data_IF_371587136523
#
_entry.id   IF_371587136523
#
_cell.length_a   1.000
_cell.length_b   1.000
_cell.length_c   1.000
_cell.angle_alpha   90.00
_cell.angle_beta   90.00
_cell.angle_gamma   90.00
#
_symmetry.space_group_name_H-M   'P 1'
#
loop_
_entity.id
_entity.type
_entity.pdbx_description
1 polymer ?
#
# COMPACT_ATOMS: atom_id res chain seq x y z
N UNK A 1 19.75 15.13 19.53
CA UNK A 1 20.78 16.08 19.04
C UNK A 1 20.29 16.89 18.22
N UNK A 2 19.62 16.49 16.71
CA UNK A 2 18.75 17.03 16.07
C UNK A 2 17.68 18.57 16.76
N UNK A 3 16.82 17.78 17.73
CA UNK A 3 16.01 19.08 18.23
C UNK A 3 16.90 20.25 18.78
N UNK A 4 17.79 19.93 19.25
CA UNK A 4 19.23 20.90 19.69
C UNK A 4 19.69 22.02 18.71
N UNK A 5 19.52 21.35 17.51
CA UNK A 5 20.63 22.01 16.73
C UNK A 5 19.35 22.92 16.01
N UNK A 6 18.07 22.47 15.67
CA UNK A 6 16.94 23.28 16.01
C UNK A 6 16.57 24.42 16.37
N UNK A 7 16.44 24.13 17.73
CA UNK A 7 16.95 24.88 18.86
C UNK A 7 17.59 26.32 18.46
N UNK A 8 18.65 26.11 18.16
CA UNK A 8 20.25 26.88 17.77
C UNK A 8 19.81 27.70 16.58
N UNK A 9 19.20 27.15 15.23
CA UNK A 9 19.00 27.75 14.35
C UNK A 9 17.97 28.59 14.71
N UNK A 10 16.66 28.50 15.17
CA UNK A 10 15.37 29.48 15.22
C UNK A 10 16.09 30.31 16.67
N UNK A 11 16.90 30.19 17.31
CA UNK A 11 17.45 31.43 18.05
C UNK A 11 18.52 32.27 16.83
N UNK A 12 19.30 32.00 16.10
CA UNK A 12 19.80 32.47 15.04
C UNK A 12 18.76 33.17 14.20
N UNK A 13 17.69 32.76 13.88
CA UNK A 13 16.94 33.71 13.06
C UNK A 13 16.07 35.22 13.94
N UNK A 14 16.88 35.06 15.29
CA UNK A 14 16.01 35.94 15.77
C UNK A 14 17.70 36.88 16.73
N UNK A 15 18.33 36.34 16.92
CA UNK A 15 19.93 36.73 17.08
C UNK A 15 20.69 35.96 16.01
N UNK A 16 21.35 37.11 14.55
CA UNK A 16 22.40 36.48 14.17
C UNK A 16 23.65 36.02 14.33
N UNK A 17 24.16 36.73 15.58
CA UNK A 17 25.53 36.54 16.01
C UNK A 17 25.06 35.51 16.96
N UNK A 18 24.19 34.39 17.31
CA UNK A 18 23.56 33.77 18.10
C UNK A 18 24.27 32.69 17.71
N UNK A 19 26.03 31.74 18.60
CA UNK A 19 26.28 30.77 17.98
C UNK A 19 25.59 29.40 18.19
N UNK A 20 25.70 28.98 16.98
CA UNK A 20 24.77 27.27 16.85
C UNK A 20 26.21 26.76 17.52
N UNK A 21 26.28 25.77 19.24
CA UNK A 21 27.09 24.95 19.51
C UNK A 21 27.31 23.62 18.82
N UNK A 22 26.28 23.16 18.17
CA UNK A 22 25.91 21.64 17.66
C UNK A 22 26.90 21.99 16.61
N UNK A 23 27.97 20.90 16.42
CA UNK A 23 28.54 20.51 15.24
C UNK A 23 27.73 20.11 13.89
N UNK A 24 27.72 20.94 12.89
CA UNK A 24 27.18 20.65 11.34
C UNK A 24 27.83 19.38 10.84
N UNK A 25 27.50 17.97 11.07
CA UNK A 25 28.00 16.69 10.92
C UNK A 25 28.77 17.15 9.46
N UNK A 26 29.71 16.19 8.89
CA UNK A 26 30.45 15.54 7.96
C UNK A 26 29.42 15.18 6.38
N UNK A 27 27.60 14.91 6.79
CA UNK A 27 26.71 14.42 6.20
C UNK A 27 26.52 15.58 5.49
N UNK A 28 26.28 16.73 5.79
CA UNK A 28 25.86 18.16 5.50
C UNK A 28 26.87 18.49 3.97
N UNK A 29 27.85 18.24 4.13
CA UNK A 29 29.01 18.33 3.16
C UNK A 29 29.11 17.53 1.65
N UNK A 30 28.45 16.91 1.46
CA UNK A 30 28.20 15.57 0.31
C UNK A 30 27.08 15.94 -0.12
N UNK A 31 26.22 16.61 -0.10
CA UNK A 31 24.98 17.09 -0.59
C UNK A 31 25.10 18.05 -1.85
N UNK A 32 26.54 18.64 -1.62
CA UNK A 32 26.79 20.11 -2.52
C UNK A 32 27.51 19.78 -3.49
N UNK A 33 28.18 18.10 -3.64
CA UNK A 33 29.60 18.09 -4.63
C UNK A 33 28.63 17.44 -5.84
N UNK A 34 27.58 17.35 -6.18
CA UNK A 34 26.48 17.00 -7.11
C UNK A 34 25.90 17.80 -8.29
N UNK A 35 25.78 18.90 -7.56
CA UNK A 35 24.98 19.92 -8.19
C UNK A 35 25.91 20.77 -8.93
N UNK A 36 26.88 20.59 -8.90
CA UNK A 36 27.85 21.90 -9.62
C UNK A 36 28.67 21.17 -11.40
N UNK A 37 27.77 20.45 -11.71
CA UNK A 37 27.92 20.21 -13.23
C UNK A 37 27.59 21.17 -14.26
N UNK A 38 27.68 22.28 -14.33
CA UNK A 38 27.19 23.02 -15.12
C UNK A 38 27.77 24.60 -15.37
N UNK A 39 28.28 25.01 -16.99
CA UNK A 39 28.72 25.99 -17.05
C UNK A 39 28.55 27.31 -16.18
N UNK A 40 27.29 27.34 -15.93
CA UNK A 40 26.91 28.47 -14.53
C UNK A 40 26.38 27.51 -13.24
N UNK A 41 26.93 27.16 -12.75
CA UNK A 41 26.69 26.66 -11.41
C UNK A 41 27.00 27.57 -10.55
N UNK A 42 27.74 28.63 -10.95
CA UNK A 42 28.36 29.39 -9.44
C UNK A 42 27.04 30.74 -9.63
N UNK A 43 26.09 30.34 -10.10
CA UNK A 43 25.07 31.81 -10.28
C UNK A 43 23.82 30.91 -9.41
N UNK A 44 23.66 29.31 -9.26
CA UNK A 44 22.68 28.72 -8.59
C UNK A 44 22.53 29.21 -7.32
N UNK A 45 21.71 30.23 -6.85
CA UNK A 45 21.10 30.39 -5.56
C UNK A 45 21.00 29.24 -4.50
N UNK A 46 21.95 29.31 -3.65
CA UNK A 46 21.39 27.77 -2.33
C UNK A 46 20.22 27.86 -2.47
N UNK A 47 19.28 26.61 -2.48
CA UNK A 47 17.94 26.48 -2.20
C UNK A 47 18.01 26.29 -0.61
N UNK A 48 17.56 27.12 0.22
CA UNK A 48 17.25 27.17 1.66
C UNK A 48 16.52 26.24 1.91
N UNK A 49 17.79 25.05 2.14
CA UNK A 49 16.90 23.68 3.21
C UNK A 49 17.24 23.45 4.27
N UNK A 50 15.96 24.66 5.00
CA UNK A 50 15.77 24.89 6.04
C UNK A 50 14.10 24.72 6.38
N UNK A 51 13.58 23.98 6.01
CA UNK A 51 12.23 23.50 6.67
C UNK A 51 12.52 22.78 7.64
N UNK A 52 12.57 23.31 8.61
CA UNK A 52 12.05 22.26 10.00
C UNK A 52 10.56 21.66 9.86
N UNK A 53 11.23 20.61 9.40
CA UNK A 53 10.06 19.80 9.07
C UNK A 53 9.70 19.31 10.68
N UNK A 54 8.73 19.12 11.66
CA UNK A 54 8.32 18.87 12.86
C UNK A 54 7.93 17.47 12.30
N UNK A 55 8.85 16.41 12.08
CA UNK A 55 8.12 15.24 12.33
C UNK A 55 6.51 15.19 12.79
N UNK A 56 5.60 15.19 12.21
CA UNK A 56 4.52 14.57 12.68
C UNK A 56 4.43 12.89 13.02
N UNK A 57 3.75 12.66 14.10
CA UNK A 57 4.06 11.16 14.27
C UNK A 57 3.39 10.69 13.12
N UNK A 58 3.79 9.70 12.17
CA UNK A 58 3.17 9.12 11.36
C UNK A 58 1.77 8.67 11.88
N UNK A 59 1.03 9.25 11.69
CA UNK A 59 -0.51 8.38 11.81
C UNK A 59 -0.39 6.95 11.11
N UNK A 60 -1.01 5.70 11.39
CA UNK A 60 -0.71 4.73 11.33
C UNK A 60 -1.52 4.92 10.37
N UNK A 61 -1.74 4.48 8.91
CA UNK A 61 -2.62 4.73 8.05
C UNK A 61 -4.08 3.18 9.03
N UNK A 62 -5.00 3.87 8.83
CA UNK A 62 -6.24 3.38 9.17
C UNK A 62 -6.65 2.24 8.19
N UNK A 63 -6.90 0.85 8.74
CA UNK A 63 -7.59 0.17 7.70
C UNK A 63 -8.84 0.75 8.02
N UNK A 64 -10.43 0.19 5.97
CA UNK A 64 -11.68 -0.10 6.47
C UNK A 64 -11.83 -0.65 8.05
N UNK A 65 -12.69 -0.13 8.71
CA UNK A 65 -14.08 -1.46 9.50
C UNK A 65 -14.57 -1.97 9.00
N UNK A 66 -15.48 -3.11 8.94
CA UNK A 66 -16.20 -3.84 9.06
C UNK A 66 -17.38 -3.38 7.81
N UNK A 67 -17.95 -2.05 8.65
CA UNK A 67 -19.43 -1.91 8.15
C UNK A 67 -18.94 -0.39 7.14
N UNK A 68 -17.68 0.52 6.90
CA UNK A 68 -17.16 1.16 6.14
C UNK A 68 -16.65 0.12 5.10
N UNK A 69 -16.04 -1.06 4.90
CA UNK A 69 -15.83 -2.23 4.03
C UNK A 69 -17.48 -2.72 3.20
N UNK A 70 -18.14 -2.91 3.79
CA UNK A 70 -19.80 -3.59 3.63
C UNK A 70 -20.31 -2.44 3.04
N UNK A 71 -20.04 -1.10 3.41
CA UNK A 71 -20.79 -0.26 2.70
C UNK A 71 -20.09 0.49 0.97
N UNK A 72 -18.72 0.25 1.37
CA UNK A 72 -18.24 0.86 0.39
C UNK A 72 -18.28 -0.46 -0.93
N UNK A 73 -18.04 -1.74 -0.64
CA UNK A 73 -18.56 -3.24 -1.54
C UNK A 73 -19.95 -2.73 -1.94
N UNK A 74 -20.97 -2.49 -1.22
CA UNK A 74 -22.14 -2.74 -1.61
C UNK A 74 -22.39 -1.36 -2.95
N UNK A 75 -21.33 -0.56 -2.75
CA UNK A 75 -21.70 0.89 -3.52
C UNK A 75 -21.55 0.39 -4.76
N UNK A 76 -20.51 -0.50 -5.46
CA UNK A 76 -20.33 -0.59 -6.28
C UNK A 76 -21.01 -1.31 -7.13
N UNK A 77 -21.59 -1.24 -8.69
CA UNK A 77 -22.93 -1.60 -8.98
C UNK A 77 -22.48 -2.45 -10.46
N UNK A 78 -21.08 -2.46 -10.89
CA UNK A 78 -20.49 -3.88 -12.17
C UNK A 78 -19.78 -4.41 -10.98
N UNK A 79 -19.43 -5.86 -11.69
CA UNK A 79 -18.48 -6.91 -11.72
C UNK A 79 -17.36 -6.99 -11.61
N UNK A 80 -16.62 -5.35 -12.61
CA UNK A 80 -15.67 -5.07 -12.88
C UNK A 80 -15.28 -4.57 -11.90
N UNK A 81 -16.00 -3.45 -11.11
CA UNK A 81 -14.93 -2.37 -10.48
C UNK A 81 -15.30 -3.17 -8.56
N UNK A 82 -16.67 -4.29 -8.35
CA UNK A 82 -16.16 -5.21 -7.28
C UNK A 82 -15.20 -6.33 -7.20
N UNK A 83 -14.91 -6.59 -8.73
CA UNK A 83 -13.80 -7.70 -8.66
C UNK A 83 -12.35 -6.70 -8.28
N UNK A 84 -12.52 -5.85 -8.81
CA UNK A 84 -11.04 -5.14 -8.19
C UNK A 84 -10.83 -4.34 -7.34
N UNK A 85 -12.20 -4.39 -6.56
CA UNK A 85 -12.18 -3.86 -5.00
C UNK A 85 -11.88 -4.87 -4.52
N UNK A 86 -12.39 -6.37 -4.65
CA UNK A 86 -12.09 -7.48 -4.38
C UNK A 86 -10.66 -8.02 -4.17
N UNK A 87 -9.86 -7.96 -5.31
CA UNK A 87 -8.50 -8.37 -5.53
C UNK A 87 -8.09 -6.96 -4.73
N UNK A 88 -7.64 -6.32 -4.64
CA UNK A 88 -7.40 -5.44 -3.27
C UNK A 88 -7.70 -5.46 -1.82
N UNK A 89 -8.80 -5.96 -1.55
CA UNK A 89 -9.40 -6.21 -0.21
C UNK A 89 -8.53 -7.69 0.23
N UNK A 90 -8.91 -8.73 -0.79
CA UNK A 90 -8.65 -10.39 -0.56
C UNK A 90 -7.49 -10.81 -1.00
N UNK A 91 -7.12 -10.13 -1.86
CA UNK A 91 -5.24 -10.30 -2.11
C UNK A 91 -4.69 -9.37 -1.92
N UNK A 92 -5.20 -8.45 -1.76
CA UNK A 92 -3.70 -7.57 -0.83
C UNK A 92 -2.97 -7.20 -2.20
N UNK A 93 -3.87 -7.32 -3.62
CA UNK A 93 -2.89 -6.04 -4.81
C UNK A 93 -2.86 -4.65 -4.89
N UNK A 94 -1.83 -4.07 -5.06
CA UNK A 94 -1.66 -2.92 -5.17
C UNK A 94 -2.78 -2.35 -6.34
N UNK A 95 -2.88 -0.80 -6.53
CA UNK A 95 -3.64 -0.29 -7.78
C UNK A 95 -2.61 -0.34 -8.57
N UNK A 96 -1.43 -0.08 -9.29
CA UNK A 96 -0.68 -0.46 -10.19
C UNK A 96 -0.60 -2.25 -10.52
N UNK A 97 -0.90 -3.15 -9.90
CA UNK A 97 -0.58 -4.20 -10.28
C UNK A 97 -1.91 -4.71 -10.99
N UNK A 98 -2.99 -4.44 -9.80
CA UNK A 98 -4.91 -4.39 -10.52
C UNK A 98 -4.58 -4.42 -11.98
N UNK A 99 -3.81 -2.53 -11.73
CA UNK A 99 -3.72 -2.17 -13.58
C UNK A 99 -3.07 -2.85 -14.34
N UNK A 100 -2.33 -3.27 -14.10
CA UNK A 100 -1.14 -4.41 -14.41
C UNK A 100 -1.50 -5.85 -14.97
N UNK A 101 -2.41 -6.55 -14.72
CA UNK A 101 -3.22 -7.86 -14.47
C UNK A 101 -3.28 -7.73 -15.85
N UNK A 102 -2.95 -9.15 -16.91
CA UNK A 102 -3.57 -9.68 -18.19
C UNK A 102 -4.67 -10.65 -17.71
N UNK A 103 -5.44 -11.16 -18.65
CA UNK A 103 -6.73 -11.99 -18.50
C UNK A 103 -5.57 -13.87 -18.52
N UNK A 104 -4.60 -13.71 -19.02
CA UNK A 104 -4.09 -15.28 -18.79
C UNK A 104 -2.93 -15.08 -17.15
N UNK A 105 -3.07 -14.13 -16.26
CA UNK A 105 -2.62 -13.64 -15.01
C UNK A 105 -3.22 -14.37 -13.99
N UNK A 106 -4.89 -14.84 -14.49
CA UNK A 106 -5.96 -14.88 -13.69
C UNK A 106 -5.92 -16.70 -13.65
N UNK A 107 -5.97 -17.62 -13.17
CA UNK A 107 -6.10 -18.67 -13.14
C UNK A 107 -7.55 -19.11 -12.09
N UNK A 108 -8.97 -18.83 -12.66
CA UNK A 108 -9.78 -18.84 -11.98
C UNK A 108 -9.98 -20.48 -11.40
N UNK A 109 -9.59 -21.57 -12.10
CA UNK A 109 -10.00 -23.08 -12.02
C UNK A 109 -9.14 -23.03 -10.84
N UNK A 110 -7.68 -22.98 -10.63
CA UNK A 110 -6.59 -23.42 -9.36
C UNK A 110 -6.61 -22.36 -7.99
N UNK A 111 -7.77 -20.73 -8.67
CA UNK A 111 -7.60 -20.25 -7.44
C UNK A 111 -6.21 -19.65 -7.20
N UNK A 112 -5.24 -18.93 -8.07
CA UNK A 112 -4.26 -17.86 -8.24
C UNK A 112 -4.43 -16.74 -9.14
N UNK A 113 -3.76 -16.31 -8.42
CA UNK A 113 -3.35 -14.67 -9.57
C UNK A 113 -2.20 -14.60 -9.83
N UNK A 114 -1.52 -14.41 -11.01
CA UNK A 114 0.32 -14.29 -10.68
C UNK A 114 0.32 -12.61 -11.33
N UNK A 115 1.03 -11.78 -10.08
CA UNK A 115 1.18 -10.40 -9.74
C UNK A 115 2.90 -10.19 -9.81
N UNK A 116 2.76 -9.04 -11.46
CA UNK A 116 4.06 -8.47 -11.51
C UNK A 116 4.67 -7.54 -10.54
N UNK A 117 5.24 -7.58 -9.55
CA UNK A 117 5.59 -6.35 -8.67
C UNK A 117 6.62 -5.34 -9.41
N UNK A 118 7.32 -4.44 -8.64
CA UNK A 118 8.23 -3.01 -8.56
C UNK A 118 9.17 -4.44 -8.96
N UNK A 119 10.34 -3.86 -9.78
CA UNK A 119 11.18 -4.54 -10.37
C UNK A 119 11.04 -5.99 -11.31
N UNK A 120 9.93 -5.86 -11.55
CA UNK A 120 9.91 -7.50 -12.45
C UNK A 120 9.84 -8.61 -10.94
N UNK A 121 9.51 -8.38 -10.18
CA UNK A 121 9.28 -9.30 -9.04
C UNK A 121 8.08 -10.19 -9.30
N UNK A 122 8.13 -11.43 -9.53
CA UNK A 122 6.87 -12.09 -9.75
C UNK A 122 6.14 -12.89 -8.40
N UNK A 123 5.38 -12.81 -8.18
CA UNK A 123 4.44 -13.77 -7.35
C UNK A 123 3.57 -14.01 -7.30
N UNK A 124 2.67 -15.31 -6.41
CA UNK A 124 1.99 -15.82 -6.53
C UNK A 124 0.80 -15.38 -5.66
N UNK A 125 -0.42 -15.26 -5.34
CA UNK A 125 -1.51 -14.66 -4.83
C UNK A 125 -2.36 -15.35 -4.43
N UNK A 126 -3.30 -15.96 -4.00
CA UNK A 126 -4.51 -17.00 -3.57
C UNK A 126 -5.72 -15.64 -4.04
N UNK A 127 -6.15 -16.51 -5.04
CA UNK A 127 -7.90 -15.66 -5.39
C UNK A 127 -8.77 -16.13 -4.83
N UNK A 128 -9.73 -15.50 -3.87
CA UNK A 128 -10.70 -15.34 -3.31
C UNK A 128 -11.67 -15.78 -4.15
N UNK A 129 -12.63 -16.92 -3.66
CA UNK A 129 -13.39 -18.15 -4.33
C UNK A 129 -14.66 -17.01 -5.56
N UNK A 130 -15.23 -15.79 -3.77
CA UNK A 130 -15.92 -14.92 -4.36
C UNK A 130 -15.64 -13.70 -5.46
N UNK A 131 -14.27 -13.44 -5.06
CA UNK A 131 -13.50 -12.70 -6.22
C UNK A 131 -13.84 -13.60 -7.79
N UNK A 132 -13.25 -14.81 -7.26
CA UNK A 132 -12.96 -15.38 -8.67
C UNK A 132 -14.16 -15.25 -9.42
N UNK A 133 -15.48 -15.52 -8.88
CA UNK A 133 -16.77 -15.42 -9.45
C UNK A 133 -17.29 -14.08 -9.79
N UNK A 134 -16.64 -13.15 -9.58
CA UNK A 134 -17.25 -11.74 -10.15
C UNK A 134 -16.14 -11.27 -11.49
N UNK A 135 -14.78 -11.98 -11.32
CA UNK A 135 -13.60 -12.09 -12.50
C UNK A 135 -14.25 -12.42 -13.71
N UNK A 136 -14.98 -13.49 -13.54
CA UNK A 136 -15.80 -14.52 -14.34
C UNK A 136 -16.92 -14.13 -14.80
N UNK A 137 -17.66 -13.25 -13.98
CA UNK A 137 -18.78 -12.54 -14.43
C UNK A 137 -18.34 -11.49 -15.51
N UNK A 138 -17.92 -10.72 -14.96
CA UNK A 138 -17.08 -9.65 -15.39
C UNK A 138 -16.39 -10.19 -17.15
N UNK A 139 -15.53 -10.89 -17.03
CA UNK A 139 -15.20 -11.35 -18.69
C UNK A 139 -15.99 -11.64 -18.94
N UNK A 140 -17.44 -12.46 -18.76
CA UNK A 140 -18.61 -13.27 -19.43
C UNK A 140 -19.44 -12.58 -19.95
N UNK A 141 -19.56 -11.53 -19.37
CA UNK A 141 -21.19 -10.41 -19.65
C UNK A 141 -20.84 -9.16 -19.33
N UNK A 142 -19.49 -8.69 -18.82
CA UNK A 142 -19.06 -6.78 -18.65
C UNK A 142 -18.18 -6.88 -19.65
N UNK A 143 -17.51 -6.89 -19.80
CA UNK A 143 -16.16 -6.93 -20.32
C UNK A 143 -16.01 -6.59 -22.11
N UNK A 144 -15.53 -5.31 -22.42
CA UNK A 144 -16.19 -4.55 -23.50
C UNK A 144 -15.11 -5.75 -24.76
N UNK A 145 -15.74 -6.30 -25.74
CA UNK A 145 -14.81 -6.79 -26.79
C UNK A 145 -13.50 -5.29 -27.10
N UNK A 146 -12.33 -6.50 -27.30
CA UNK A 146 -11.20 -5.81 -27.48
C UNK A 146 -10.07 -6.35 -27.43
N UNK A 147 -8.89 -6.28 -28.43
CA UNK A 147 -7.60 -6.59 -28.85
C UNK A 147 -6.72 -6.45 -27.45
N UNK A 148 -6.99 -5.73 -26.49
CA UNK A 148 -6.25 -5.44 -24.73
C UNK A 148 -6.30 -6.64 -24.19
N UNK A 149 -4.74 -7.23 -24.24
CA UNK A 149 -5.18 -8.32 -23.17
C UNK A 149 -5.05 -8.14 -21.40
N UNK A 150 -4.94 -6.80 -21.37
CA UNK A 150 -5.03 -6.43 -19.94
C UNK A 150 -6.82 -6.92 -19.14
N UNK A 151 -6.53 -7.04 -18.19
CA UNK A 151 -8.15 -7.80 -17.74
C UNK A 151 -9.01 -6.58 -17.39
N UNK A 152 -8.93 -5.40 -17.00
CA UNK A 152 -9.46 -4.66 -16.94
C UNK A 152 -9.50 -3.61 -17.85
N UNK A 153 -10.37 -3.10 -18.19
CA UNK A 153 -10.37 -2.43 -19.21
C UNK A 153 -11.79 -0.91 -18.96
N UNK A 154 -12.12 -0.19 -19.84
CA UNK A 154 -13.52 0.91 -20.06
C UNK A 154 -14.19 0.44 -20.47
N UNK A 155 -15.40 0.44 -19.59
CA UNK A 155 -16.84 -0.40 -20.17
C UNK A 155 -17.73 0.66 -21.12
N UNK A 156 -17.56 1.83 -20.57
CA UNK A 156 -18.16 3.15 -21.05
C UNK A 156 -17.47 3.99 -22.32
N UNK A 157 -18.57 4.64 -22.89
CA UNK A 157 -17.62 5.76 -23.30
C UNK A 157 -16.67 5.90 -24.75
N UNK A 158 -16.12 7.00 -24.71
CA UNK A 158 -14.72 6.89 -25.89
C UNK A 158 -13.91 6.30 -25.98
N UNK A 159 -13.45 5.96 -24.90
CA UNK A 159 -12.15 4.93 -24.44
C UNK A 159 -13.03 3.45 -24.00
N UNK A 160 -14.05 3.21 -24.32
CA UNK A 160 -14.24 1.68 -24.73
C UNK A 160 -13.38 0.99 -24.87
N UNK A 161 -13.15 -0.65 -23.99
CA UNK A 161 -12.02 -1.43 -24.49
C UNK A 161 -10.89 -1.17 -24.61
N UNK A 162 -10.73 0.30 -23.64
CA UNK A 162 -9.23 0.42 -23.66
C UNK A 162 -8.82 0.00 -22.53
N UNK A 163 -6.95 -0.70 -21.86
CA UNK A 163 -7.23 -0.55 -21.32
C UNK A 163 -7.35 0.72 -19.61
N UNK A 164 -7.93 -0.19 -18.33
CA UNK A 164 -8.37 0.79 -17.39
C UNK A 164 -6.94 1.49 -17.01
N UNK A 165 -6.99 3.35 -16.90
CA UNK A 165 -6.04 3.97 -16.43
C UNK A 165 -6.01 3.84 -15.08
N UNK A 166 -4.73 4.88 -14.23
CA UNK A 166 -4.99 4.70 -12.66
C UNK A 166 -5.79 5.68 -12.33
N UNK A 167 -6.00 6.92 -13.38
CA UNK A 167 -7.06 7.79 -13.07
C UNK A 167 -8.80 7.18 -13.29
N UNK A 168 -8.85 6.64 -14.41
CA UNK A 168 -9.87 5.97 -14.20
C UNK A 168 -10.27 5.39 -13.07
N UNK A 169 -9.33 4.54 -12.57
CA UNK A 169 -9.70 3.98 -11.06
C UNK A 169 -9.77 4.60 -10.15
N UNK A 170 -9.23 5.53 -9.70
CA UNK A 170 -9.30 7.15 -9.08
C UNK A 170 -10.63 7.42 -9.17
N UNK A 171 -11.11 7.98 -10.17
CA UNK A 171 -12.35 7.92 -10.23
C UNK A 171 -13.61 7.68 -10.12
N UNK A 172 -13.37 6.29 -10.17
CA UNK A 172 -14.15 4.62 -9.60
C UNK A 172 -14.42 5.09 -8.20
N UNK A 173 -13.13 4.98 -7.39
CA UNK A 173 -12.93 5.33 -5.87
C UNK A 173 -13.54 6.14 -5.14
N UNK A 174 -13.13 7.20 -6.34
CA UNK A 174 -13.67 8.82 -5.56
C UNK A 174 -14.97 8.70 -5.56
N UNK A 175 -16.14 8.23 -6.48
CA UNK A 175 -17.53 8.08 -7.14
C UNK A 175 -18.00 7.42 -5.85
N UNK A 176 -17.70 6.08 -5.40
CA UNK A 176 -18.33 5.25 -4.53
C UNK A 176 -17.97 5.31 -3.13
N UNK A 177 -17.00 6.04 -2.77
CA UNK A 177 -16.99 6.68 -1.66
C UNK A 177 -17.98 7.61 -1.12
N UNK A 178 -18.15 8.69 -1.90
CA UNK A 178 -18.87 9.65 -1.88
C UNK A 178 -20.41 8.85 -1.61
N UNK A 179 -20.73 8.19 -2.22
CA UNK A 179 -22.24 7.12 -2.29
C UNK A 179 -22.31 6.82 -1.47
N UNK A 180 -21.09 5.95 -0.64
CA UNK A 180 -20.83 4.75 0.23
C UNK A 180 -20.85 5.79 1.71
N UNK A 181 -20.02 7.12 1.54
CA UNK A 181 -20.21 7.78 2.68
C UNK A 181 -18.97 7.30 3.46
N UNK A 182 -17.81 6.88 3.25
CA UNK A 182 -16.67 6.49 3.39
C UNK A 182 -15.48 7.39 3.26
N UNK A 183 -15.04 8.66 3.34
CA UNK A 183 -14.22 9.24 2.93
C UNK A 183 -12.66 8.24 3.04
N UNK A 184 -12.39 7.14 3.70
CA UNK A 184 -11.37 6.66 3.99
C UNK A 184 -11.54 5.25 2.85
N UNK A 185 -12.51 5.52 1.97
CA UNK A 185 -12.46 4.31 0.84
C UNK A 185 -11.73 4.74 -0.38
N UNK A 186 -10.31 4.70 -0.31
CA UNK A 186 -9.75 4.54 -1.03
C UNK A 186 -8.83 2.98 -1.73
N UNK A 187 -8.38 2.50 -2.71
CA UNK A 187 -7.23 1.71 -3.35
C UNK A 187 -6.43 1.12 -1.81
N UNK A 188 -5.53 1.99 -1.24
CA UNK A 188 -4.55 1.64 -0.99
C UNK A 188 -5.11 1.31 0.54
N UNK A 189 -6.78 1.42 1.32
CA UNK A 189 -7.50 1.81 2.35
C UNK A 189 -7.36 0.05 2.40
N UNK A 190 -8.20 -0.54 1.09
CA UNK A 190 -8.32 -1.68 1.27
C UNK A 190 -7.31 -2.79 1.67
N UNK A 191 -6.56 -2.69 0.67
CA UNK A 191 -5.22 -3.21 0.97
C UNK A 191 -4.00 -3.24 2.10
N UNK A 192 -4.61 -2.13 2.96
CA UNK A 192 -4.04 -2.06 4.41
C UNK A 192 -5.34 -2.76 5.39
N UNK A 193 -6.42 -2.76 5.02
CA UNK A 193 -7.44 -3.67 5.49
C UNK A 193 -7.58 -4.96 5.32
N UNK A 194 -6.71 -5.68 4.05
CA UNK A 194 -5.79 -7.19 4.26
C UNK A 194 -5.15 -7.34 5.25
N UNK A 195 -3.59 -6.66 4.86
CA UNK A 195 -2.80 -6.56 5.85
C UNK A 195 -3.11 -6.51 7.28
N UNK A 196 -4.00 -6.12 7.75
CA UNK A 196 -4.91 -5.63 9.07
C UNK A 196 -5.42 -7.23 9.33
N UNK A 197 -6.10 -7.21 8.49
CA UNK A 197 -6.88 -8.47 8.72
C UNK A 197 -6.38 -9.88 8.76
N UNK A 198 -5.45 -9.92 8.11
CA UNK A 198 -4.04 -11.10 7.93
C UNK A 198 -3.50 -11.30 9.68
N UNK A 199 -2.83 -9.99 9.66
CA UNK A 199 -2.32 -9.78 10.80
C UNK A 199 -3.32 -10.34 12.44
N UNK A 200 -4.37 -9.73 12.58
CA UNK A 200 -5.53 -10.43 13.25
C UNK A 200 -5.83 -12.01 13.10
N UNK A 201 -5.66 -12.57 11.92
CA UNK A 201 -6.12 -13.64 11.74
C UNK A 201 -4.52 -14.54 12.44
N UNK A 202 -3.60 -13.81 12.51
CA UNK A 202 -2.10 -15.02 12.80
C UNK A 202 -1.28 -15.03 11.73
N UNK A 203 -1.53 -14.45 11.08
CA UNK A 203 -0.77 -15.43 9.51
C UNK A 203 1.02 -14.68 10.28
N UNK A 204 1.84 -15.80 9.99
CA UNK A 204 3.04 -15.84 9.80
C UNK A 204 3.66 -14.53 8.63
N UNK A 205 4.48 -13.78 9.50
CA UNK A 205 4.87 -12.65 8.96
C UNK A 205 5.96 -12.74 7.62
N UNK A 206 6.25 -14.18 7.50
CA UNK A 206 7.30 -13.88 5.90
C UNK A 206 6.06 -14.59 4.88
N UNK A 207 5.09 -15.32 5.37
CA UNK A 207 3.78 -15.52 4.24
C UNK A 207 3.23 -13.90 4.35
N UNK A 208 2.92 -13.41 5.25
CA UNK A 208 2.25 -11.68 4.69
C UNK A 208 3.51 -11.50 3.95
N UNK A 209 4.72 -11.22 4.27
CA UNK A 209 5.62 -10.36 3.45
C UNK A 209 5.62 -11.09 1.80
N UNK A 210 5.53 -12.29 1.48
CA UNK A 210 5.61 -12.67 0.52
C UNK A 210 3.99 -12.99 -0.15
N UNK A 211 2.67 -12.19 0.55
CA UNK A 211 1.31 -12.02 -0.16
C UNK A 211 1.54 -10.94 -0.54
N UNK A 212 2.26 -10.08 0.36
CA UNK A 212 1.92 -8.27 -0.36
C UNK A 212 3.10 -7.83 -1.08
N UNK A 213 4.12 -8.56 -1.15
CA UNK A 213 5.13 -7.98 -1.99
C UNK A 213 6.35 -7.28 -0.86
N UNK A 214 6.28 -7.03 -0.14
CA UNK A 214 7.08 -5.99 0.31
C UNK A 214 8.63 -6.40 0.81
N UNK A 215 9.39 -5.54 -0.14
CA UNK A 215 11.06 -5.98 -0.32
C UNK A 215 11.65 -5.51 1.70
N UNK A 216 11.07 -5.12 2.33
CA UNK A 216 10.92 -4.91 3.43
C UNK A 216 10.30 -4.85 4.29
N UNK A 217 10.99 -6.02 5.79
CA UNK A 217 10.22 -6.68 6.87
C UNK A 217 9.71 -5.28 7.38
N UNK A 218 9.95 -4.14 7.75
CA UNK A 218 10.04 -2.57 8.25
C UNK A 218 7.83 -2.60 7.84
N UNK A 219 7.84 -2.80 6.37
CA UNK A 219 6.18 -2.42 6.01
C UNK A 219 5.36 -3.28 6.37
N UNK A 220 6.23 -4.56 6.74
CA UNK A 220 5.00 -5.45 7.50
C UNK A 220 4.68 -4.83 9.11
N UNK A 221 5.80 -4.54 9.76
CA UNK A 221 5.90 -4.27 11.05
C UNK A 221 5.09 -3.69 11.47
N UNK A 222 4.44 -2.62 10.40
CA UNK A 222 2.89 -1.81 10.72
C UNK A 222 2.18 -2.31 11.46
N UNK A 223 1.74 -3.90 10.64
CA UNK A 223 0.44 -4.13 11.01
C UNK A 223 0.64 -5.28 12.04
N UNK A 224 2.04 -5.68 12.56
CA UNK A 224 2.41 -6.67 13.67
C UNK A 224 1.93 -5.72 14.72
N UNK A 225 2.20 -4.63 14.95
CA UNK A 225 1.95 -3.94 15.84
C UNK A 225 0.43 -3.29 16.48
N UNK A 226 -0.28 -3.34 15.16
CA UNK A 226 -1.42 -3.12 14.83
C UNK A 226 -2.65 -4.37 15.70
N UNK A 227 -1.70 -5.66 16.20
CA UNK A 227 -2.80 -6.62 16.77
C UNK A 227 -2.03 -7.00 18.57
N UNK A 228 -2.24 -6.29 19.28
CA UNK A 228 -1.99 -7.19 20.66
C UNK A 228 -2.80 -8.82 20.68
N UNK A 229 -3.93 -8.84 20.01
CA UNK A 229 -4.25 -10.72 20.15
C UNK A 229 -3.81 -11.33 19.83
N UNK A 230 -2.81 -11.02 18.72
CA UNK A 230 -2.03 -11.63 17.47
C UNK A 230 -0.45 -12.31 18.71
N UNK A 231 -0.11 -11.38 19.37
CA UNK A 231 0.61 -11.62 19.90
C UNK A 231 0.48 -12.43 21.31
N UNK A 232 -0.56 -12.50 21.76
CA UNK A 232 -1.23 -13.20 23.12
C UNK A 232 -1.86 -14.74 22.57
N UNK A 233 -2.16 -14.73 21.55
CA UNK A 233 -2.51 -15.88 20.74
C UNK A 233 -1.23 -16.72 20.54
N UNK A 234 -0.53 -16.25 19.80
CA UNK A 234 0.90 -16.70 19.27
C UNK A 234 1.04 -17.42 20.79
N UNK A 235 1.66 -16.32 21.73
CA UNK A 235 2.20 -16.62 22.97
C UNK A 235 1.67 -18.46 23.55
N UNK A 236 0.34 -18.17 23.63
CA UNK A 236 -0.51 -19.59 24.56
C UNK A 236 -0.35 -20.15 23.69
N UNK A 237 -0.16 -20.17 22.22
CA UNK A 237 -0.48 -21.57 21.38
C UNK A 237 1.13 -22.17 21.54
N UNK A 238 2.17 -21.13 21.47
CA UNK A 238 3.40 -21.44 21.44
C UNK A 238 3.87 -22.29 23.12
N UNK A 239 3.28 -21.21 23.85
CA UNK A 239 3.39 -22.31 25.47
C UNK A 239 2.67 -23.55 25.55
N UNK A 240 1.32 -23.93 24.77
CA UNK A 240 0.66 -25.08 24.70
C UNK A 240 1.58 -26.13 23.93
N UNK A 241 2.34 -25.89 22.79
CA UNK A 241 3.05 -26.83 22.40
C UNK A 241 4.00 -27.01 23.03
N UNK A 242 4.71 -26.10 23.64
CA UNK A 242 6.31 -26.79 24.50
C UNK A 242 5.82 -27.50 25.97
N UNK A 243 4.25 -27.44 26.76
CA UNK A 243 3.98 -28.32 27.65
C UNK A 243 3.36 -29.80 26.90
N UNK A 244 2.81 -29.87 25.81
CA UNK A 244 2.70 -31.09 25.13
C UNK A 244 3.94 -31.89 25.06
N UNK A 245 5.00 -31.52 24.88
CA UNK A 245 6.29 -31.66 24.53
C UNK A 245 6.77 -32.01 25.35
N UNK A 246 6.77 -31.42 26.78
CA UNK A 246 7.33 -32.04 28.28
C UNK A 246 6.81 -33.00 28.62
N UNK A 247 5.18 -32.81 27.98
CA UNK A 247 4.00 -33.84 29.08
C UNK A 247 4.61 -35.48 27.96
N UNK A 248 4.98 -35.33 26.68
CA UNK A 248 5.07 -36.39 26.14
C UNK A 248 6.39 -36.93 26.05
N UNK A 249 7.34 -36.50 27.31
CA UNK A 249 9.06 -37.30 27.78
C UNK A 249 8.56 -37.94 29.01
#
# INVERSE_FOLDING_TARGET
>A
MAAIAGLFSFRQMRDPEALNPVPRGAAARRTTRGERSGMLGHLARPRARTQLRVREPRRLPRGLDSSETKALLGSFRTDRDRAIAGLMLFSGLRSAEVLGLEVSDVDIGRGWVRVIGKGDKERRVPLDPDVASLVQTYLLAERAETASKRLFVVSKGPHRGQPLSAEGLRRVFRYHREIAGVPAGHPHALRHSFGTALAEAGIDVSVMQALMGHDHVDSVAAYIHLSPAHVRRSYDEARARQRAREAGR
#
